data_IF_717060018252
#
_entry.id   IF_717060018252
#
_cell.length_a   1.000
_cell.length_b   1.000
_cell.length_c   1.000
_cell.angle_alpha   90.00
_cell.angle_beta   90.00
_cell.angle_gamma   90.00
#
_symmetry.space_group_name_H-M   'P 1'
#
loop_
_entity.id
_entity.type
_entity.pdbx_description
1 polymer ?
#
# COMPACT_ATOMS: atom_id res chain seq x y z
N UNK A 1 -12.92 23.23 -22.98
CA UNK A 1 -14.11 23.89 -21.81
C UNK A 1 -13.94 22.29 -20.66
N UNK A 2 -13.87 23.08 -19.85
CA UNK A 2 -13.74 21.59 -18.76
C UNK A 2 -15.03 21.36 -18.47
N UNK A 3 -15.31 19.74 -18.15
CA UNK A 3 -16.41 19.51 -17.28
C UNK A 3 -17.11 19.89 -16.45
N UNK A 4 -18.10 20.69 -15.64
CA UNK A 4 -18.64 21.39 -15.03
C UNK A 4 -18.54 20.25 -13.77
N UNK A 5 -18.05 19.54 -12.65
CA UNK A 5 -18.75 18.80 -11.52
C UNK A 5 -19.94 18.96 -11.56
N UNK A 6 -20.92 17.91 -11.25
CA UNK A 6 -21.86 17.61 -11.14
C UNK A 6 -22.97 18.13 -9.86
N UNK A 7 -22.28 18.32 -9.18
CA UNK A 7 -22.48 19.18 -7.64
C UNK A 7 -22.69 21.11 -7.78
N UNK A 8 -21.99 21.39 -8.84
CA UNK A 8 -21.65 22.84 -9.49
C UNK A 8 -22.95 23.15 -10.07
N UNK A 9 -23.91 22.19 -10.50
CA UNK A 9 -25.22 22.03 -11.63
C UNK A 9 -26.27 23.11 -11.50
N UNK A 10 -26.50 24.18 -11.72
CA UNK A 10 -27.39 25.07 -11.17
C UNK A 10 -29.11 24.59 -11.58
N UNK A 11 -30.43 24.65 -10.83
CA UNK A 11 -31.43 24.00 -11.31
C UNK A 11 -31.90 24.05 -12.68
N UNK A 12 -31.66 25.11 -13.35
CA UNK A 12 -31.56 25.22 -14.93
C UNK A 12 -31.02 23.88 -15.48
N UNK A 13 -29.69 23.97 -15.53
CA UNK A 13 -28.53 22.56 -15.84
C UNK A 13 -29.17 21.68 -15.26
N UNK A 14 -29.27 21.26 -14.00
CA UNK A 14 -30.21 19.68 -14.00
C UNK A 14 -31.61 19.66 -15.00
N UNK A 15 -32.45 20.88 -15.34
CA UNK A 15 -33.60 20.30 -15.97
C UNK A 15 -33.39 20.48 -17.23
N UNK A 16 -32.30 20.49 -17.55
CA UNK A 16 -31.73 20.61 -19.04
C UNK A 16 -31.11 19.11 -18.96
N UNK A 17 -30.58 18.55 -18.24
CA UNK A 17 -29.62 17.14 -17.79
C UNK A 17 -31.31 16.17 -17.91
N UNK A 18 -31.87 16.28 -17.21
CA UNK A 18 -33.48 15.67 -16.91
C UNK A 18 -34.10 15.19 -18.16
N UNK A 19 -34.17 16.61 -18.95
CA UNK A 19 -34.61 16.04 -20.36
C UNK A 19 -33.94 15.59 -21.16
N UNK A 20 -32.39 15.48 -21.02
CA UNK A 20 -31.47 14.83 -21.75
C UNK A 20 -31.80 13.23 -21.53
N UNK A 21 -32.07 13.16 -20.31
CA UNK A 21 -32.57 11.49 -19.55
C UNK A 21 -33.92 10.71 -20.32
N UNK A 22 -34.59 11.92 -20.83
CA UNK A 22 -35.87 11.54 -21.22
C UNK A 22 -36.83 11.83 -19.98
N UNK A 23 -36.45 12.69 -18.78
CA UNK A 23 -37.60 13.21 -17.53
C UNK A 23 -37.81 14.18 -17.85
N UNK A 24 -38.39 14.96 -18.93
CA UNK A 24 -38.59 15.92 -19.10
C UNK A 24 -39.91 16.67 -18.55
N UNK A 25 -41.14 15.84 -18.37
CA UNK A 25 -41.86 16.01 -18.03
C UNK A 25 -42.01 16.31 -16.36
N UNK A 26 -40.67 15.78 -15.66
CA UNK A 26 -40.87 16.18 -14.08
C UNK A 26 -39.51 17.61 -13.88
N UNK A 27 -39.08 17.59 -15.51
CA UNK A 27 -38.10 18.82 -15.29
C UNK A 27 -38.20 20.18 -14.67
N UNK A 28 -39.41 20.54 -14.89
CA UNK A 28 -40.37 21.71 -14.24
C UNK A 28 -40.49 21.66 -12.94
N UNK A 29 -40.87 20.47 -12.08
CA UNK A 29 -40.92 20.49 -10.21
C UNK A 29 -39.84 20.73 -10.63
N UNK A 30 -38.77 19.80 -10.86
CA UNK A 30 -37.21 20.05 -10.09
C UNK A 30 -37.25 21.52 -10.27
N UNK A 31 -37.29 22.30 -11.22
CA UNK A 31 -36.46 23.79 -11.47
C UNK A 31 -37.49 24.23 -10.50
N UNK A 32 -38.95 24.56 -10.20
CA UNK A 32 -40.34 24.94 -9.54
C UNK A 32 -39.34 24.82 -7.58
N UNK A 33 -39.04 23.63 -7.39
CA UNK A 33 -38.66 23.63 -6.23
C UNK A 33 -37.13 24.07 -6.06
N UNK A 34 -36.49 24.58 -6.98
CA UNK A 34 -34.92 24.61 -7.02
C UNK A 34 -34.19 23.72 -6.58
N UNK A 35 -34.48 22.57 -7.71
CA UNK A 35 -33.40 21.73 -7.07
C UNK A 35 -32.15 21.81 -8.02
N UNK A 36 -30.83 21.91 -7.62
CA UNK A 36 -29.14 21.86 -8.00
C UNK A 36 -29.03 20.96 -7.88
N UNK A 37 -27.85 20.73 -8.39
CA UNK A 37 -26.84 19.88 -7.92
C UNK A 37 -26.41 19.15 -7.06
N UNK A 38 -26.02 20.01 -6.07
CA UNK A 38 -25.64 19.54 -4.97
C UNK A 38 -26.98 18.51 -4.20
N UNK A 39 -28.00 19.93 -4.24
CA UNK A 39 -29.24 19.33 -3.57
C UNK A 39 -29.70 18.06 -3.96
N UNK A 40 -29.37 17.53 -5.35
CA UNK A 40 -29.68 16.76 -6.26
C UNK A 40 -29.21 15.18 -5.60
N UNK A 41 -27.77 15.46 -5.19
CA UNK A 41 -26.86 14.23 -4.44
C UNK A 41 -27.00 13.97 -3.33
N UNK A 42 -27.79 14.91 -2.32
CA UNK A 42 -28.29 14.67 -1.29
C UNK A 42 -29.76 13.43 -1.10
N UNK A 43 -30.77 14.06 -2.24
CA UNK A 43 -32.26 13.38 -2.55
C UNK A 43 -31.67 11.61 -2.00
N UNK A 44 -32.76 11.27 -1.33
CA UNK A 44 -33.02 9.58 -1.13
C UNK A 44 -33.69 9.94 -2.37
N UNK A 45 -34.04 8.19 -2.87
CA UNK A 45 -34.86 7.24 -3.51
C UNK A 45 -36.31 7.39 -3.01
N UNK A 46 -36.72 8.34 -1.85
CA UNK A 46 -37.81 8.04 -1.75
C UNK A 46 -38.70 9.77 -1.60
N UNK A 47 -37.77 10.42 -1.56
CA UNK A 47 -37.80 11.76 -2.07
C UNK A 47 -37.93 12.37 -3.38
N UNK A 48 -37.06 11.60 -4.06
CA UNK A 48 -37.79 11.60 -5.84
C UNK A 48 -39.18 11.22 -5.92
N UNK A 49 -39.82 10.18 -5.39
CA UNK A 49 -40.91 9.62 -5.21
C UNK A 49 -41.55 10.91 -5.01
N UNK A 50 -42.08 10.58 -3.61
CA UNK A 50 -42.44 11.38 -2.30
C UNK A 50 -42.82 13.17 -2.74
N UNK A 51 -42.13 13.37 -2.80
CA UNK A 51 -41.49 15.09 -2.78
C UNK A 51 -41.74 15.88 -4.45
N UNK A 52 -40.85 14.99 -5.36
CA UNK A 52 -40.60 14.97 -7.00
C UNK A 52 -41.45 14.67 -7.68
N UNK A 53 -42.34 13.59 -7.48
CA UNK A 53 -43.31 12.84 -7.86
C UNK A 53 -42.96 11.80 -8.94
N UNK A 54 -41.49 10.96 -8.64
CA UNK A 54 -40.67 10.42 -9.48
C UNK A 54 -41.32 8.63 -9.10
N UNK A 55 -41.96 8.10 -10.20
CA UNK A 55 -42.08 6.39 -10.60
C UNK A 55 -40.95 5.66 -9.73
N UNK A 56 -41.35 4.71 -8.82
CA UNK A 56 -40.19 4.05 -8.52
C UNK A 56 -38.32 3.77 -9.76
N UNK A 57 -39.47 3.68 -10.80
CA UNK A 57 -38.37 3.28 -11.77
C UNK A 57 -37.46 4.24 -12.17
N UNK A 58 -38.38 5.61 -12.83
CA UNK A 58 -37.77 6.83 -12.56
C UNK A 58 -36.63 7.01 -11.70
N UNK A 59 -36.83 7.00 -10.69
CA UNK A 59 -36.14 7.55 -9.30
C UNK A 59 -34.69 6.32 -9.40
N UNK A 60 -34.99 5.24 -9.56
CA UNK A 60 -34.43 3.95 -9.56
C UNK A 60 -33.15 4.71 -10.61
N UNK A 61 -33.34 4.97 -12.44
CA UNK A 61 -32.52 5.25 -13.26
C UNK A 61 -32.02 6.54 -13.14
N UNK A 62 -32.55 7.57 -12.34
CA UNK A 62 -31.78 8.96 -12.21
C UNK A 62 -30.87 8.59 -10.53
N UNK A 63 -30.79 7.75 -9.87
CA UNK A 63 -29.82 7.54 -8.64
C UNK A 63 -28.53 6.43 -9.80
N UNK A 64 -29.60 5.79 -10.61
CA UNK A 64 -28.07 5.42 -11.32
C UNK A 64 -27.26 5.92 -12.30
N UNK A 65 -27.95 7.08 -13.06
CA UNK A 65 -27.75 8.22 -13.93
C UNK A 65 -26.36 8.90 -12.84
N UNK A 66 -26.99 9.51 -11.60
CA UNK A 66 -26.11 10.67 -10.82
C UNK A 66 -24.96 9.27 -10.50
N UNK A 67 -24.75 8.34 -10.14
CA UNK A 67 -23.84 7.58 -9.54
C UNK A 67 -22.66 7.52 -11.01
N UNK A 68 -23.08 7.15 -12.17
CA UNK A 68 -22.87 7.30 -13.22
C UNK A 68 -21.82 8.68 -13.64
N UNK A 69 -22.54 9.57 -13.35
CA UNK A 69 -22.15 10.65 -13.56
C UNK A 69 -21.14 10.90 -12.45
N UNK A 70 -20.65 10.74 -11.64
CA UNK A 70 -20.16 11.06 -9.82
C UNK A 70 -18.84 10.15 -10.34
N UNK A 71 -19.21 9.10 -10.98
CA UNK A 71 -17.76 8.00 -11.07
C UNK A 71 -17.41 8.64 -12.31
N UNK A 72 -17.30 9.38 -13.24
CA UNK A 72 -17.09 9.72 -14.53
C UNK A 72 -15.99 11.27 -14.10
N UNK A 73 -16.93 12.30 -13.31
CA UNK A 73 -16.04 13.10 -12.67
C UNK A 73 -15.43 13.20 -11.72
N UNK A 74 -15.42 11.70 -10.90
CA UNK A 74 -14.14 11.37 -9.77
C UNK A 74 -12.96 10.63 -10.57
N UNK A 75 -13.33 10.24 -11.96
CA UNK A 75 -12.34 10.11 -12.52
C UNK A 75 -11.15 10.97 -13.28
N UNK A 76 -11.54 12.25 -13.45
CA UNK A 76 -10.98 13.43 -13.57
C UNK A 76 -10.44 14.14 -12.64
N UNK A 77 -10.84 13.94 -11.46
CA UNK A 77 -10.01 13.81 -10.25
C UNK A 77 -8.91 13.41 -9.70
N UNK A 78 -9.14 11.80 -10.31
CA UNK A 78 -7.87 10.96 -9.78
C UNK A 78 -7.01 11.45 -11.39
N UNK A 79 -6.97 11.78 -12.41
CA UNK A 79 -6.43 11.77 -12.99
C UNK A 79 -5.61 13.03 -13.05
N UNK A 80 -5.79 14.60 -12.65
CA UNK A 80 -5.04 15.16 -12.15
C UNK A 80 -3.80 15.04 -10.57
N UNK A 81 -4.58 14.06 -9.95
CA UNK A 81 -3.58 13.38 -8.71
C UNK A 81 -2.45 12.31 -9.59
N UNK A 82 -3.26 11.82 -10.22
CA UNK A 82 -1.95 10.81 -10.97
C UNK A 82 -0.95 11.45 -12.15
N UNK A 83 -1.23 12.77 -12.71
CA UNK A 83 -0.05 13.72 -12.96
C UNK A 83 1.06 14.25 -12.00
N UNK A 84 0.15 14.73 -11.20
CA UNK A 84 0.93 15.01 -9.97
C UNK A 84 2.27 14.24 -9.67
N UNK A 85 1.34 12.84 -8.98
CA UNK A 85 2.11 11.92 -8.84
C UNK A 85 3.39 11.64 -9.56
N UNK A 86 2.94 11.47 -10.71
CA UNK A 86 4.04 11.47 -12.28
C UNK A 86 4.98 12.72 -12.20
N UNK A 87 5.01 13.64 -11.79
CA UNK A 87 5.65 14.92 -11.80
C UNK A 87 6.33 14.75 -10.23
N UNK A 88 5.70 14.19 -9.37
CA UNK A 88 7.16 14.14 -8.07
C UNK A 88 7.35 12.83 -8.56
N UNK A 89 7.45 11.96 -9.17
CA UNK A 89 8.68 10.25 -9.26
C UNK A 89 9.41 11.01 -9.79
N UNK A 90 9.18 11.73 -11.50
CA UNK A 90 10.38 12.52 -12.27
C UNK A 90 11.60 13.48 -11.18
N UNK A 91 10.68 14.13 -10.31
CA UNK A 91 11.59 14.71 -9.61
C UNK A 91 12.22 13.78 -8.47
N UNK A 92 11.92 12.74 -7.61
CA UNK A 92 12.37 11.85 -7.44
C UNK A 92 13.32 11.39 -7.83
N UNK A 93 13.38 11.00 -8.96
CA UNK A 93 14.62 10.04 -10.19
C UNK A 93 15.03 11.07 -10.34
N UNK A 94 15.36 12.61 -10.64
CA UNK A 94 16.41 13.08 -10.86
C UNK A 94 17.18 13.49 -9.66
N UNK A 95 16.79 13.47 -8.08
CA UNK A 95 16.94 13.11 -7.58
C UNK A 95 18.00 12.21 -6.74
N UNK A 96 17.41 10.97 -7.08
CA UNK A 96 18.35 9.75 -6.76
C UNK A 96 19.68 9.67 -7.96
N UNK A 97 19.27 9.90 -8.87
CA UNK A 97 20.64 10.16 -10.07
C UNK A 97 21.54 10.85 -9.01
N UNK A 98 21.66 12.22 -9.17
CA UNK A 98 21.85 13.01 -8.26
C UNK A 98 23.52 12.67 -7.03
N UNK A 99 22.12 12.15 -6.73
CA UNK A 99 22.40 11.09 -4.98
C UNK A 99 23.51 9.98 -5.55
N UNK A 100 23.34 9.01 -6.00
CA UNK A 100 24.20 8.07 -6.71
C UNK A 100 25.43 8.82 -7.50
N UNK A 101 25.34 9.25 -8.25
CA UNK A 101 26.73 10.40 -8.57
C UNK A 101 27.62 10.45 -7.91
N UNK A 102 27.07 11.13 -6.47
CA UNK A 102 27.62 11.85 -5.50
C UNK A 102 28.29 10.73 -4.85
N UNK A 103 27.43 9.87 -4.36
CA UNK A 103 28.12 8.29 -3.64
C UNK A 103 29.03 8.09 -4.38
N UNK A 104 28.99 7.66 -5.56
CA UNK A 104 30.15 7.24 -6.52
C UNK A 104 31.61 8.34 -6.48
N UNK A 105 31.02 9.46 -6.28
CA UNK A 105 32.28 10.12 -6.27
C UNK A 105 32.92 10.45 -4.73
N UNK A 106 32.28 10.22 -4.17
CA UNK A 106 32.60 9.71 -2.46
C UNK A 106 33.58 8.53 -2.85
N UNK A 107 32.90 7.63 -3.16
CA UNK A 107 33.65 5.93 -2.74
C UNK A 107 35.09 6.05 -3.19
N UNK A 108 35.19 6.68 -4.83
CA UNK A 108 36.45 6.71 -5.78
C UNK A 108 37.28 7.95 -4.57
N UNK A 109 37.01 8.96 -4.01
CA UNK A 109 37.65 9.99 -3.07
C UNK A 109 38.11 8.61 -1.87
N UNK A 110 37.37 7.94 -1.32
CA UNK A 110 37.82 7.04 -0.41
C UNK A 110 38.81 6.14 -0.79
N UNK A 111 38.73 5.74 -1.78
CA UNK A 111 39.32 4.43 -2.84
C UNK A 111 40.66 4.93 -2.65
N UNK A 112 40.93 6.32 -3.13
CA UNK A 112 42.17 7.20 -3.14
C UNK A 112 42.64 7.13 -1.93
N UNK A 113 42.25 7.86 -0.92
CA UNK A 113 42.54 8.55 -0.16
C UNK A 113 43.04 7.25 0.98
N UNK A 114 42.64 5.17 0.58
CA UNK A 114 42.97 4.56 1.57
C UNK A 114 44.45 4.03 0.53
N UNK A 115 44.23 4.07 -0.83
CA UNK A 115 45.63 3.82 -1.73
C UNK A 115 47.00 4.47 -0.87
N UNK A 116 46.64 6.17 -1.04
CA UNK A 116 47.77 6.85 -0.01
C UNK A 116 47.90 6.15 1.25
N UNK A 117 46.66 6.33 2.15
CA UNK A 117 47.47 5.69 3.54
C UNK A 117 47.89 4.82 3.60
N UNK A 118 47.74 3.16 2.67
CA UNK A 118 48.37 1.95 2.29
C UNK A 118 50.00 2.03 1.88
N UNK A 119 49.84 2.96 0.69
CA UNK A 119 51.12 3.39 0.37
C UNK A 119 52.56 3.85 1.51
N UNK A 120 51.75 5.24 2.08
CA UNK A 120 52.70 5.64 3.75
C UNK A 120 52.78 4.23 5.09
N UNK A 121 51.86 3.56 4.92
CA UNK A 121 52.22 2.76 6.19
C UNK A 121 53.36 1.21 5.69
N UNK A 122 53.65 1.55 4.69
CA UNK A 122 54.90 0.02 4.18
C UNK A 122 56.41 0.33 4.29
N UNK A 123 56.46 1.89 5.28
CA UNK A 123 57.92 2.19 5.29
C UNK A 123 58.16 2.33 6.98
N UNK A 124 57.48 1.88 7.84
CA UNK A 124 57.82 1.46 9.34
C UNK A 124 57.68 -0.26 9.74
N UNK A 125 58.65 -0.29 9.58
CA UNK A 125 59.33 -1.97 10.77
C UNK A 125 58.89 -3.23 9.81
N UNK A 126 60.49 -3.17 9.71
CA UNK A 126 60.87 -5.12 9.71
C UNK A 126 61.51 -5.05 10.66
N UNK A 127 61.07 -6.66 11.48
CA UNK A 127 61.73 -7.55 11.77
C UNK A 127 61.23 -8.94 11.85
N UNK A 128 61.76 -10.39 11.51
CA UNK A 128 61.01 -11.53 11.70
C UNK A 128 61.46 -11.95 12.66
N UNK A 129 61.25 -12.74 13.09
CA UNK A 129 60.95 -13.81 14.48
C UNK A 129 60.20 -15.05 14.57
N UNK A 130 60.46 -16.61 14.22
CA UNK A 130 60.13 -17.33 13.85
C UNK A 130 58.98 -18.78 15.20
N UNK A 131 59.03 -19.60 14.18
CA UNK A 131 57.50 -20.36 14.53
C UNK A 131 57.01 -21.09 15.78
N UNK A 132 55.91 -20.95 15.96
CA UNK A 132 54.42 -21.84 16.36
C UNK A 132 54.77 -22.67 17.91
N UNK A 133 53.57 -22.99 18.38
CA UNK A 133 52.68 -23.61 18.53
C UNK A 133 51.31 -23.50 19.01
N UNK A 134 50.22 -24.09 17.80
CA UNK A 134 49.16 -24.80 17.92
C UNK A 134 48.39 -24.90 19.60
N UNK A 135 47.11 -25.27 19.39
CA UNK A 135 45.92 -24.89 19.33
C UNK A 135 44.82 -24.78 20.16
N UNK A 136 44.02 -23.67 20.05
CA UNK A 136 42.50 -24.32 21.28
C UNK A 136 41.12 -23.49 20.54
N UNK A 137 40.43 -24.32 20.09
CA UNK A 137 39.00 -24.36 20.06
C UNK A 137 38.48 -24.92 21.54
N UNK A 138 37.23 -24.55 22.12
CA UNK A 138 36.58 -25.16 22.23
C UNK A 138 34.85 -24.50 21.17
N UNK A 139 34.31 -24.55 20.42
CA UNK A 139 32.80 -24.12 20.02
C UNK A 139 32.21 -23.27 21.17
N UNK A 140 31.57 -22.30 21.16
CA UNK A 140 30.65 -21.72 21.52
C UNK A 140 29.12 -22.88 21.24
N UNK A 141 28.77 -23.11 22.52
CA UNK A 141 27.53 -23.48 21.87
C UNK A 141 26.16 -22.64 22.26
N UNK A 142 25.74 -22.85 21.06
CA UNK A 142 24.29 -21.83 20.89
C UNK A 142 23.77 -21.86 22.02
N UNK A 143 23.16 -20.92 23.06
CA UNK A 143 22.19 -21.07 23.86
C UNK A 143 21.28 -21.55 23.74
N UNK A 144 20.32 -22.71 24.26
CA UNK A 144 18.94 -23.04 23.99
C UNK A 144 18.09 -22.31 23.95
N UNK A 145 17.02 -22.32 22.56
CA UNK A 145 16.13 -21.52 22.43
C UNK A 145 14.80 -21.61 23.48
N UNK A 146 14.53 -20.47 23.67
CA UNK A 146 13.01 -20.25 24.57
C UNK A 146 12.15 -21.39 24.04
N UNK A 147 11.29 -22.09 24.78
CA UNK A 147 10.57 -22.77 24.58
C UNK A 147 9.12 -21.93 24.53
N UNK A 148 8.91 -22.14 23.38
CA UNK A 148 7.77 -21.28 22.94
C UNK A 148 6.59 -21.36 24.31
N UNK A 149 5.69 -20.52 24.69
CA UNK A 149 4.57 -20.84 25.70
C UNK A 149 3.33 -20.97 24.79
N UNK A 150 2.89 -22.13 25.52
CA UNK A 150 1.60 -22.44 25.14
C UNK A 150 0.48 -21.31 24.85
N UNK A 151 0.00 -21.02 23.98
CA UNK A 151 -1.26 -19.97 23.31
C UNK A 151 -2.33 -20.30 24.03
N UNK A 152 -2.88 -19.65 24.35
CA UNK A 152 -4.72 -19.54 24.83
C UNK A 152 -5.16 -20.08 23.91
N UNK A 153 -5.84 -21.57 24.68
CA UNK A 153 -7.02 -22.27 24.20
C UNK A 153 -8.66 -20.78 23.91
N UNK A 154 -8.38 -20.07 23.12
CA UNK A 154 -9.78 -19.05 23.09
C UNK A 154 -9.73 -19.78 21.42
N UNK A 155 -11.31 -20.29 21.73
CA UNK A 155 -12.68 -20.06 20.51
C UNK A 155 -12.17 -20.41 19.16
N UNK A 156 -12.33 -21.49 18.72
CA UNK A 156 -12.52 -21.88 17.07
C UNK A 156 -12.59 -20.95 16.19
N UNK A 157 -11.43 -20.24 15.42
CA UNK A 157 -12.39 -19.81 14.14
C UNK A 157 -10.55 -19.95 13.42
N UNK A 158 -11.67 -20.19 12.31
CA UNK A 158 -10.79 -20.88 10.75
C UNK A 158 -9.32 -20.84 10.73
N UNK A 159 -8.90 -22.17 10.29
CA UNK A 159 -7.80 -22.85 10.73
C UNK A 159 -6.46 -22.34 9.38
N UNK A 160 -6.55 -21.24 8.92
CA UNK A 160 -5.64 -21.02 7.48
C UNK A 160 -4.52 -20.13 8.18
N UNK A 161 -5.03 -18.70 8.66
CA UNK A 161 -3.79 -17.88 8.91
C UNK A 161 -3.07 -18.41 10.42
N UNK A 162 -3.64 -18.88 11.28
CA UNK A 162 -2.93 -19.17 12.23
C UNK A 162 -1.71 -20.42 12.08
N UNK A 163 -1.52 -21.26 11.42
CA UNK A 163 -1.20 -21.99 11.22
C UNK A 163 0.04 -22.00 9.73
N UNK A 164 -0.19 -20.73 9.34
CA UNK A 164 0.61 -19.88 8.65
C UNK A 164 1.41 -18.97 9.31
N UNK A 165 0.84 -18.08 10.12
CA UNK A 165 1.99 -18.01 10.93
C UNK A 165 3.27 -18.21 12.11
N UNK A 166 2.52 -19.73 12.58
CA UNK A 166 3.48 -20.25 13.39
C UNK A 166 4.50 -21.20 12.50
N UNK A 167 3.82 -21.58 11.04
CA UNK A 167 5.15 -22.00 10.45
C UNK A 167 5.87 -20.70 9.91
N UNK A 168 5.37 -19.51 9.55
CA UNK A 168 6.22 -18.43 9.41
C UNK A 168 7.49 -18.18 10.61
N UNK A 169 7.05 -17.83 11.44
CA UNK A 169 8.04 -17.86 12.53
C UNK A 169 8.85 -18.32 12.97
N UNK A 170 9.00 -19.91 12.79
CA UNK A 170 10.18 -20.74 13.00
C UNK A 170 11.23 -20.85 11.66
N UNK A 171 10.95 -20.31 10.27
CA UNK A 171 11.47 -20.25 9.04
C UNK A 171 12.30 -18.54 9.33
N UNK A 172 11.23 -17.49 9.81
CA UNK A 172 11.65 -16.34 10.30
C UNK A 172 13.10 -16.48 10.85
N UNK A 173 13.06 -17.21 12.14
CA UNK A 173 13.83 -17.04 13.45
C UNK A 173 15.20 -17.94 12.96
N UNK A 174 15.22 -18.62 11.96
CA UNK A 174 16.58 -18.88 11.41
C UNK A 174 17.18 -18.24 10.22
N UNK A 175 16.39 -17.47 9.64
CA UNK A 175 17.10 -16.50 8.62
C UNK A 175 17.69 -15.08 10.02
N UNK A 176 16.49 -14.76 10.70
CA UNK A 176 17.40 -13.68 11.78
C UNK A 176 18.18 -14.28 12.26
N UNK A 177 18.89 -15.77 12.67
CA UNK A 177 19.77 -15.70 13.61
C UNK A 177 21.18 -15.78 12.63
N UNK A 178 21.09 -16.02 11.08
CA UNK A 178 22.11 -15.88 10.12
C UNK A 178 22.77 -14.86 9.51
N UNK A 179 21.67 -13.31 9.89
CA UNK A 179 21.47 -12.49 9.26
C UNK A 179 22.26 -11.11 10.07
N UNK A 180 23.42 -10.85 10.01
CA UNK A 180 24.67 -9.72 10.72
C UNK A 180 23.69 -8.60 11.31
N UNK A 181 23.38 -8.30 12.13
CA UNK A 181 22.33 -7.11 13.04
C UNK A 181 20.91 -7.30 13.23
N UNK A 182 20.33 -8.30 12.66
CA UNK A 182 19.04 -9.23 13.18
C UNK A 182 18.98 -10.26 14.13
N UNK A 183 18.38 -9.87 15.56
CA UNK A 183 18.27 -11.26 16.37
C UNK A 183 17.34 -12.39 15.97
N UNK A 184 16.76 -13.78 16.48
CA UNK A 184 16.31 -14.34 15.82
C UNK A 184 14.86 -14.37 16.28
N UNK A 185 14.79 -13.19 17.50
CA UNK A 185 12.79 -12.72 17.62
C UNK A 185 12.81 -11.98 16.56
N UNK A 186 13.28 -10.58 15.84
CA UNK A 186 13.02 -9.68 15.09
C UNK A 186 12.48 -10.95 13.59
N UNK A 187 13.67 -11.77 13.63
CA UNK A 187 13.60 -12.99 12.70
C UNK A 187 12.02 -13.55 12.87
N UNK A 188 11.72 -13.94 13.65
CA UNK A 188 10.77 -14.56 14.11
C UNK A 188 9.09 -13.87 13.64
N UNK A 189 9.71 -12.45 13.91
CA UNK A 189 8.35 -11.78 13.86
C UNK A 189 7.75 -11.74 12.31
N UNK A 190 9.21 -11.15 11.43
CA UNK A 190 8.85 -10.65 10.31
C UNK A 190 8.18 -12.74 10.03
N UNK A 191 9.20 -13.43 10.03
CA UNK A 191 8.85 -14.68 9.26
C UNK A 191 7.08 -14.74 9.85
N UNK A 192 6.76 -14.64 10.86
CA UNK A 192 5.37 -15.01 11.30
C UNK A 192 3.54 -14.06 10.76
N UNK A 193 4.38 -12.61 10.58
CA UNK A 193 3.62 -12.23 9.18
C UNK A 193 3.85 -12.21 8.32
N UNK A 194 4.60 -13.13 7.40
CA UNK A 194 4.79 -13.36 5.76
C UNK A 194 4.29 -15.12 5.82
N UNK A 195 4.14 -15.47 6.84
CA UNK A 195 3.19 -16.98 6.73
C UNK A 195 1.75 -16.75 6.80
N UNK A 196 1.34 -15.39 8.08
CA UNK A 196 -0.03 -15.28 7.87
C UNK A 196 -0.75 -14.79 6.89
N UNK A 197 0.02 -13.98 5.80
CA UNK A 197 -0.50 -13.94 4.91
C UNK A 197 -0.77 -14.78 3.78
N UNK A 198 0.47 -15.90 3.56
CA UNK A 198 0.46 -16.72 2.62
C UNK A 198 -0.46 -17.85 3.37
N UNK A 199 -0.66 -18.10 4.27
CA UNK A 199 -1.65 -19.14 5.11
C UNK A 199 -2.96 -18.82 4.41
N UNK A 200 -3.45 -17.41 5.11
CA UNK A 200 -4.71 -16.96 4.68
C UNK A 200 -4.97 -16.83 2.59
N UNK A 201 -4.22 -17.21 2.12
CA UNK A 201 -4.43 -17.22 0.73
C UNK A 201 -4.63 -18.80 0.31
N UNK A 202 -3.49 -19.63 0.60
CA UNK A 202 -3.72 -21.31 0.31
C UNK A 202 -5.38 -21.95 1.31
N UNK A 203 -5.31 -20.77 2.25
CA UNK A 203 -6.63 -21.56 2.47
C UNK A 203 -7.90 -21.19 1.74
N UNK A 204 -8.26 -20.01 0.73
CA UNK A 204 -9.03 -20.19 0.21
C UNK A 204 -9.18 -20.88 -1.34
N UNK A 205 -8.04 -21.51 -1.43
CA UNK A 205 -7.88 -22.80 -2.78
C UNK A 205 -8.02 -23.85 -2.37
N UNK A 206 -8.28 -24.34 -1.18
CA UNK A 206 -8.23 -25.88 -0.75
C UNK A 206 -10.05 -25.79 -0.50
N UNK A 207 -10.59 -25.11 -0.39
CA UNK A 207 -12.01 -24.77 0.17
C UNK A 207 -13.14 -25.50 -0.74
N UNK A 208 -12.62 -25.53 -2.55
CA UNK A 208 -13.58 -25.54 -3.39
C UNK A 208 -13.50 -27.01 -3.85
N UNK A 209 -13.11 -28.07 -3.31
CA UNK A 209 -13.03 -29.49 -3.56
C UNK A 209 -13.36 -29.93 -1.87
N UNK A 210 -14.71 -29.76 -1.89
CA UNK A 210 -15.38 -30.99 -0.55
C UNK A 210 -16.76 -30.71 -1.00
#
# INVERSE_FOLDING_TARGET
MGFKDFNEYSAEEISLWLIAQGLGEQSSKFLAEGVDGDFLLTLSADDLKNDLGLTSLQAKKLMKNIEFSKTIGASDEKGKEVDKLMREVNELEEKVQVLQHAVKAKDREIAELRNKISGMQVTETRSPAPPQPVPHSPAHAPKPAPTPAPAPMGRRVVGGAARGAAGGAVKGAIVGAILPGMDAADGAAAGAAVGAFGGGVGGLRGGRRR
#
